data_IF_726535294355
#
_entry.id   IF_726535294355
#
_cell.length_a   1.000
_cell.length_b   1.000
_cell.length_c   1.000
_cell.angle_alpha   90.00
_cell.angle_beta   90.00
_cell.angle_gamma   90.00
#
_symmetry.space_group_name_H-M   'P 1'
#
loop_
_entity.id
_entity.type
_entity.pdbx_description
1 polymer ?
#
# COMPACT_ATOMS: atom_id res chain seq x y z
N UNK A 1 1.54 35.12 -15.08
CA UNK A 1 0.06 35.55 -14.53
C UNK A 1 -0.65 34.35 -15.12
N UNK A 2 -0.87 33.18 -13.66
CA UNK A 2 -1.16 31.91 -14.02
C UNK A 2 -3.14 32.37 -13.50
N UNK A 3 -3.82 32.94 -14.19
CA UNK A 3 -5.12 34.07 -14.03
C UNK A 3 -6.45 33.02 -14.75
N UNK A 4 -6.08 31.93 -15.26
CA UNK A 4 -6.94 31.16 -16.32
C UNK A 4 -7.56 30.21 -14.67
N UNK A 5 -8.54 30.09 -14.62
CA UNK A 5 -8.94 28.90 -13.64
C UNK A 5 -9.06 27.68 -13.64
N UNK A 6 -9.19 27.14 -15.01
CA UNK A 6 -8.65 25.99 -15.26
C UNK A 6 -6.69 25.28 -14.98
N UNK A 7 -5.68 26.09 -15.54
CA UNK A 7 -4.89 25.63 -15.19
C UNK A 7 -4.39 25.81 -13.40
N UNK A 8 -5.48 26.38 -12.63
CA UNK A 8 -4.97 26.49 -11.37
C UNK A 8 -5.71 25.11 -10.63
N UNK A 9 -6.97 24.62 -11.50
CA UNK A 9 -7.39 23.72 -11.07
C UNK A 9 -6.44 22.59 -11.27
N UNK A 10 -6.17 22.49 -12.71
CA UNK A 10 -5.06 21.47 -13.21
C UNK A 10 -3.67 21.34 -12.20
N UNK A 11 -2.89 22.59 -11.84
CA UNK A 11 -2.45 22.41 -10.61
C UNK A 11 -2.24 22.12 -9.37
N UNK A 12 -3.74 21.81 -9.24
CA UNK A 12 -4.00 21.10 -7.81
C UNK A 12 -4.41 19.81 -7.64
N UNK A 13 -5.03 19.41 -8.80
CA UNK A 13 -5.70 18.03 -9.14
C UNK A 13 -4.60 16.80 -10.03
N UNK A 14 -3.79 17.65 -10.60
CA UNK A 14 -2.20 16.49 -11.43
C UNK A 14 -1.75 16.41 -10.04
N UNK A 15 -1.26 17.03 -9.10
CA UNK A 15 -0.53 16.18 -7.45
C UNK A 15 -1.05 15.20 -7.13
N UNK A 16 -2.44 15.46 -6.39
CA UNK A 16 -3.53 14.24 -6.44
C UNK A 16 -3.65 13.65 -6.71
N UNK A 17 -3.66 13.33 -7.59
CA UNK A 17 -4.09 11.88 -8.87
C UNK A 17 -2.58 11.31 -8.42
N UNK A 18 -1.40 11.99 -8.83
CA UNK A 18 -0.54 11.40 -8.56
C UNK A 18 0.24 10.64 -6.98
N UNK A 19 -0.15 10.98 -5.95
CA UNK A 19 -0.56 10.90 -5.00
C UNK A 19 -1.22 9.67 -4.15
N UNK A 20 -2.23 9.65 -5.14
CA UNK A 20 -3.21 8.52 -4.93
C UNK A 20 -2.51 7.30 -5.65
N UNK A 21 -2.13 7.69 -6.90
CA UNK A 21 -1.57 6.41 -7.50
C UNK A 21 -0.62 5.95 -6.57
N UNK A 22 0.34 6.63 -6.55
CA UNK A 22 1.70 6.25 -5.57
C UNK A 22 1.15 5.39 -4.51
N UNK A 23 0.11 6.10 -3.57
CA UNK A 23 -0.61 5.40 -2.55
C UNK A 23 -0.86 3.82 -2.90
N UNK A 24 -1.44 2.94 -3.86
CA UNK A 24 -1.86 2.10 -4.54
C UNK A 24 -1.39 1.34 -4.50
N UNK A 25 -0.19 1.96 -5.33
CA UNK A 25 1.23 1.37 -5.88
C UNK A 25 2.08 0.64 -4.82
N UNK A 26 2.17 2.03 -3.84
CA UNK A 26 2.61 1.37 -2.43
C UNK A 26 2.03 0.05 -1.62
N UNK A 27 1.01 0.23 -1.83
CA UNK A 27 0.07 -0.30 -1.02
C UNK A 27 -0.09 -2.02 -1.57
N UNK A 28 0.01 -1.73 -3.04
CA UNK A 28 0.17 -3.25 -3.67
C UNK A 28 1.60 -3.72 -3.32
N UNK A 29 2.04 -3.02 -3.57
CA UNK A 29 3.91 -3.90 -3.69
C UNK A 29 3.84 -3.88 -2.14
N UNK A 30 3.56 -3.86 -1.25
CA UNK A 30 3.52 -4.25 0.45
C UNK A 30 2.67 -5.53 0.70
N UNK A 31 1.37 -5.31 -0.25
CA UNK A 31 0.60 -6.68 0.11
C UNK A 31 0.99 -8.24 -0.76
N UNK A 32 2.07 -7.75 -1.71
CA UNK A 32 2.53 -8.50 -2.82
C UNK A 32 4.03 -9.03 -1.62
N UNK A 33 4.48 -8.33 -1.41
CA UNK A 33 5.41 -8.79 0.06
C UNK A 33 5.35 -9.30 1.21
N UNK A 34 4.40 -8.75 1.70
CA UNK A 34 3.50 -9.88 2.62
C UNK A 34 3.41 -11.17 2.19
N UNK A 35 2.57 -11.31 1.37
CA UNK A 35 2.52 -12.78 0.56
C UNK A 35 3.45 -13.08 0.59
N UNK A 36 4.76 -13.15 -0.45
CA UNK A 36 6.03 -13.93 -1.04
C UNK A 36 6.88 -13.81 0.29
N UNK A 37 6.91 -12.99 1.80
CA UNK A 37 7.35 -13.63 2.77
C UNK A 37 6.32 -14.16 3.59
N UNK A 38 5.44 -14.61 3.40
CA UNK A 38 4.63 -15.53 3.83
C UNK A 38 5.10 -16.91 3.54
N UNK A 39 5.08 -17.06 2.23
CA UNK A 39 5.56 -18.25 1.58
C UNK A 39 6.93 -18.78 1.64
N UNK A 40 7.59 -18.10 1.66
CA UNK A 40 9.01 -18.05 1.63
C UNK A 40 9.39 -18.50 3.75
N UNK A 41 8.46 -18.47 4.43
CA UNK A 41 8.60 -18.80 5.81
C UNK A 41 7.86 -20.04 5.77
N UNK A 42 7.08 -20.55 4.89
CA UNK A 42 6.38 -21.91 4.56
C UNK A 42 5.04 -21.71 5.35
N UNK A 43 4.62 -20.40 5.70
CA UNK A 43 3.22 -19.79 5.85
C UNK A 43 2.25 -19.56 4.99
N UNK A 44 0.84 -19.85 5.16
CA UNK A 44 0.04 -19.64 3.99
C UNK A 44 -0.04 -17.97 3.59
N UNK A 45 0.32 -17.62 2.40
CA UNK A 45 0.50 -16.43 1.94
C UNK A 45 -0.89 -15.63 1.50
N UNK A 46 -1.58 -16.23 1.15
CA UNK A 46 -3.17 -16.55 1.27
C UNK A 46 -4.05 -15.55 2.69
N UNK A 47 -3.67 -16.70 3.25
CA UNK A 47 -3.95 -16.10 4.54
C UNK A 47 -3.33 -14.91 5.17
N UNK A 48 -1.80 -14.40 5.05
CA UNK A 48 -1.51 -13.10 5.61
C UNK A 48 -2.08 -12.34 4.35
N UNK A 49 -2.00 -12.61 3.38
CA UNK A 49 -2.67 -11.13 2.21
C UNK A 49 -4.12 -10.62 2.65
N UNK A 50 -5.03 -11.89 3.12
CA UNK A 50 -6.75 -11.34 3.35
C UNK A 50 -6.46 -10.62 4.43
N UNK A 51 -5.74 -11.26 5.46
CA UNK A 51 -5.40 -10.29 6.89
C UNK A 51 -5.04 -8.99 6.65
N UNK A 52 -3.50 -8.58 5.60
CA UNK A 52 -3.45 -7.63 5.45
C UNK A 52 -4.17 -7.17 4.49
N UNK A 53 -5.26 -7.29 3.85
CA UNK A 53 -6.45 -6.61 3.49
C UNK A 53 -7.34 -6.14 4.25
N UNK A 54 -7.63 -6.76 4.51
CA UNK A 54 -9.03 -6.88 5.61
C UNK A 54 -8.19 -5.71 6.90
N UNK A 55 -7.16 -6.15 7.46
CA UNK A 55 -6.74 -5.00 8.93
C UNK A 55 -5.86 -3.51 7.94
N UNK A 56 -5.55 -4.03 6.70
CA UNK A 56 -4.90 -2.93 6.19
C UNK A 56 -3.04 -2.81 6.90
N UNK A 57 -3.22 -1.61 7.01
CA UNK A 57 -1.81 -0.99 7.85
C UNK A 57 -1.85 -2.16 9.56
N UNK A 58 -3.01 -2.61 9.86
CA UNK A 58 -3.04 -3.31 11.19
C UNK A 58 -2.07 -4.76 10.94
N UNK A 59 -2.78 -5.38 9.53
CA UNK A 59 -2.31 -6.55 9.41
C UNK A 59 -0.71 -6.42 9.29
N UNK A 60 -0.26 -5.59 8.67
CA UNK A 60 1.15 -5.38 7.65
C UNK A 60 1.52 -5.45 9.42
N UNK A 61 1.44 -4.45 10.44
CA UNK A 61 1.91 -4.27 11.65
C UNK A 61 2.35 -5.33 12.57
N UNK A 62 1.25 -6.27 12.10
CA UNK A 62 1.53 -7.48 13.11
C UNK A 62 1.97 -8.62 12.07
N UNK A 63 2.35 -8.47 11.34
CA UNK A 63 2.85 -9.44 10.18
C UNK A 63 4.49 -9.18 10.64
N UNK A 64 4.73 -7.93 10.40
CA UNK A 64 6.31 -7.32 11.25
C UNK A 64 6.65 -7.81 12.38
N UNK A 65 5.68 -8.10 13.35
CA UNK A 65 6.01 -8.24 14.80
C UNK A 65 5.92 -9.78 14.62
N UNK A 66 5.27 -10.39 13.96
CA UNK A 66 5.30 -12.40 14.09
C UNK A 66 6.53 -12.53 13.68
N UNK A 67 6.91 -12.07 12.19
CA UNK A 67 7.91 -12.19 11.32
C UNK A 67 9.06 -12.02 12.08
N UNK A 68 9.25 -11.20 12.93
CA UNK A 68 10.80 -10.88 14.06
C UNK A 68 10.62 -11.85 15.07
N UNK A 69 9.94 -12.56 15.95
CA UNK A 69 9.52 -13.35 16.94
C UNK A 69 9.93 -14.88 16.03
N UNK A 70 10.04 -15.52 14.96
CA UNK A 70 10.11 -16.28 14.42
C UNK A 70 11.86 -16.23 13.40
#
# INVERSE_FOLDING_TARGET
>A
MITDPFALMAAILLPMIIIVIVWFVVGILIAVWVYKDAEAKGESGVLWLIICILLSFVGLIIWLIVRRNK
#
